data_IF_602609661278
#
_entry.id   IF_602609661278
#
_cell.length_a   1.000
_cell.length_b   1.000
_cell.length_c   1.000
_cell.angle_alpha   90.00
_cell.angle_beta   90.00
_cell.angle_gamma   90.00
#
_symmetry.space_group_name_H-M   'P 1'
#
loop_
_entity.id
_entity.type
_entity.pdbx_description
1 polymer ?
#
# COMPACT_ATOMS: atom_id res chain seq x y z
N UNK A 1 34.08 -53.32 -35.08
CA UNK A 1 33.23 -52.15 -34.59
C UNK A 1 32.88 -52.34 -33.26
N UNK A 2 33.71 -51.48 -32.94
CA UNK A 2 33.13 -49.83 -32.60
C UNK A 2 31.87 -50.17 -31.65
N UNK A 3 31.97 -49.06 -30.70
CA UNK A 3 30.63 -48.58 -29.97
C UNK A 3 30.67 -48.80 -28.44
N UNK A 4 31.51 -47.22 -28.06
CA UNK A 4 31.55 -47.00 -26.70
C UNK A 4 30.54 -46.02 -26.14
N UNK A 5 30.37 -45.67 -24.89
CA UNK A 5 29.91 -44.24 -24.03
C UNK A 5 28.81 -44.55 -23.62
N UNK A 6 28.55 -45.00 -22.13
CA UNK A 6 29.17 -44.10 -21.01
C UNK A 6 27.60 -42.64 -20.69
N UNK A 7 27.01 -43.29 -19.51
CA UNK A 7 26.69 -41.90 -18.63
C UNK A 7 26.47 -41.01 -19.35
N UNK A 8 25.02 -40.36 -18.76
CA UNK A 8 24.24 -39.07 -19.01
C UNK A 8 24.65 -38.34 -17.56
N UNK A 9 25.47 -37.34 -17.20
CA UNK A 9 25.58 -36.77 -15.74
C UNK A 9 24.52 -35.60 -15.77
N UNK A 10 24.04 -35.20 -14.41
CA UNK A 10 23.81 -33.83 -13.82
C UNK A 10 22.43 -33.25 -14.33
N UNK A 11 21.87 -33.48 -13.68
CA UNK A 11 20.80 -32.26 -12.80
C UNK A 11 21.85 -31.13 -12.03
N UNK A 12 22.49 -30.33 -12.43
CA UNK A 12 23.23 -29.25 -11.77
C UNK A 12 22.51 -28.22 -10.84
N UNK A 13 22.44 -28.48 -9.92
CA UNK A 13 21.69 -27.10 -9.01
C UNK A 13 22.06 -26.03 -9.27
N UNK A 14 21.46 -25.03 -9.18
CA UNK A 14 21.26 -23.66 -9.52
C UNK A 14 22.79 -23.26 -8.98
N UNK A 15 23.81 -22.15 -9.04
CA UNK A 15 24.72 -21.53 -8.46
C UNK A 15 23.96 -20.38 -7.56
N UNK A 16 24.43 -20.37 -6.87
CA UNK A 16 24.24 -18.78 -5.89
C UNK A 16 23.86 -17.78 -6.61
N UNK A 17 24.60 -17.11 -7.29
CA UNK A 17 24.66 -16.06 -8.60
C UNK A 17 23.23 -16.32 -9.19
N UNK A 18 22.98 -17.45 -9.84
CA UNK A 18 21.33 -17.23 -10.20
C UNK A 18 20.40 -17.19 -9.17
N UNK A 19 20.59 -17.83 -7.91
CA UNK A 19 19.55 -17.70 -7.32
C UNK A 19 19.58 -16.51 -6.95
N UNK A 20 20.38 -15.39 -6.43
CA UNK A 20 20.67 -13.76 -6.01
C UNK A 20 19.73 -12.97 -7.61
N UNK A 21 20.08 -12.98 -8.50
CA UNK A 21 19.66 -12.36 -9.56
C UNK A 21 17.97 -12.89 -9.68
N UNK A 22 17.54 -14.33 -9.66
CA UNK A 22 16.03 -14.95 -9.39
C UNK A 22 15.01 -14.40 -8.37
N UNK A 23 16.15 -13.79 -7.10
CA UNK A 23 15.48 -13.67 -5.98
C UNK A 23 15.26 -12.06 -6.58
N UNK A 24 16.25 -11.26 -6.99
CA UNK A 24 16.08 -9.83 -7.05
C UNK A 24 15.29 -9.31 -8.05
N UNK A 25 14.83 -10.25 -9.15
CA UNK A 25 13.91 -10.43 -10.38
C UNK A 25 12.46 -10.36 -9.63
N UNK A 26 12.44 -11.44 -8.87
CA UNK A 26 10.78 -11.83 -7.65
C UNK A 26 10.42 -10.74 -7.30
N UNK A 27 11.44 -9.93 -6.37
CA UNK A 27 10.92 -8.71 -5.53
C UNK A 27 10.58 -7.35 -6.44
N UNK A 28 11.55 -7.43 -7.64
CA UNK A 28 10.97 -6.14 -8.15
C UNK A 28 9.68 -6.68 -8.74
N UNK A 29 8.87 -7.86 -9.57
CA UNK A 29 8.16 -7.75 -10.05
C UNK A 29 6.71 -7.81 -9.17
N UNK A 30 6.96 -8.16 -7.56
CA UNK A 30 6.27 -8.19 -6.39
C UNK A 30 5.60 -6.82 -6.27
N UNK A 31 7.02 -6.01 -6.18
CA UNK A 31 6.27 -5.07 -5.82
C UNK A 31 5.78 -3.75 -6.90
N UNK A 32 6.35 -4.35 -8.36
CA UNK A 32 5.33 -3.13 -9.03
C UNK A 32 4.01 -3.84 -9.55
N UNK A 33 3.68 -5.00 -8.86
CA UNK A 33 2.00 -6.27 -8.86
C UNK A 33 1.30 -5.41 -8.28
N UNK A 34 1.72 -5.02 -6.88
CA UNK A 34 0.87 -4.07 -6.09
C UNK A 34 0.42 -2.95 -6.57
N UNK A 35 1.03 -2.27 -7.53
CA UNK A 35 0.44 -0.66 -8.71
C UNK A 35 -0.26 -1.28 -9.43
N UNK A 36 -0.55 -2.15 -10.09
CA UNK A 36 -1.31 -2.45 -11.20
C UNK A 36 -2.35 -1.77 -11.33
N UNK A 37 -2.89 -1.34 -12.26
CA UNK A 37 -4.15 -0.55 -12.43
C UNK A 37 -4.48 0.45 -11.61
N UNK A 38 -3.11 0.78 -10.59
CA UNK A 38 -3.54 1.95 -9.78
C UNK A 38 -3.09 3.47 -10.72
N UNK A 39 -4.09 4.31 -10.95
CA UNK A 39 -3.53 5.56 -11.39
C UNK A 39 -2.20 5.68 -10.28
N UNK A 40 -1.69 7.16 -10.91
CA UNK A 40 -0.24 7.63 -10.70
C UNK A 40 -0.45 8.18 -9.41
N UNK A 41 -1.85 8.90 -8.61
CA UNK A 41 -2.08 9.37 -7.23
C UNK A 41 -2.59 8.24 -6.67
N UNK A 42 -3.06 7.07 -6.64
CA UNK A 42 -3.16 6.06 -5.56
C UNK A 42 -1.88 5.15 -5.81
N UNK A 43 -1.08 5.20 -6.41
CA UNK A 43 0.53 4.35 -6.30
C UNK A 43 1.24 4.81 -5.38
N UNK A 44 1.33 6.91 -4.90
CA UNK A 44 2.13 7.55 -4.90
C UNK A 44 1.29 7.05 -3.12
N UNK A 45 -0.28 7.29 -3.03
CA UNK A 45 -0.55 7.44 -1.72
C UNK A 45 -0.41 6.27 -0.86
N UNK A 46 -0.34 5.13 -1.66
CA UNK A 46 0.11 3.54 -1.19
C UNK A 46 1.43 3.53 -0.60
N UNK A 47 2.36 4.00 -1.17
CA UNK A 47 3.49 4.36 -0.94
C UNK A 47 3.78 5.00 0.58
N UNK A 48 3.17 6.29 0.36
CA UNK A 48 3.36 7.11 1.64
C UNK A 48 2.22 6.54 2.79
N UNK A 49 0.69 5.91 2.51
CA UNK A 49 0.43 5.19 3.67
C UNK A 49 1.32 3.88 3.98
N UNK A 50 2.43 3.37 3.41
CA UNK A 50 3.24 2.01 3.92
C UNK A 50 4.07 2.70 4.59
N UNK A 51 4.60 3.73 4.28
CA UNK A 51 6.32 4.43 4.92
C UNK A 51 5.84 4.86 6.30
N UNK A 52 4.41 5.71 6.41
CA UNK A 52 4.20 6.42 7.18
C UNK A 52 4.43 8.18 6.84
N UNK A 53 5.56 8.19 5.57
CA UNK A 53 5.50 9.77 5.19
C UNK A 53 4.29 9.93 4.39
N UNK A 54 3.17 10.15 4.64
CA UNK A 54 1.81 11.27 4.31
C UNK A 54 1.53 12.22 5.31
N UNK A 55 0.67 13.14 4.20
CA UNK A 55 0.24 14.26 4.57
C UNK A 55 -1.03 13.81 6.01
N UNK A 56 -1.02 13.18 6.89
CA UNK A 56 -1.37 13.39 8.42
C UNK A 56 -1.05 13.73 9.67
N UNK A 57 -1.61 14.38 10.43
CA UNK A 57 -1.04 14.57 11.71
C UNK A 57 0.05 14.55 12.16
N UNK A 58 -0.21 12.92 12.36
CA UNK A 58 1.41 12.02 13.02
C UNK A 58 2.13 12.92 12.78
N UNK A 59 2.67 12.71 11.37
CA UNK A 59 3.77 12.86 10.21
C UNK A 59 4.30 14.10 10.10
N UNK A 60 3.14 14.65 10.15
CA UNK A 60 3.43 16.21 9.58
C UNK A 60 3.99 17.05 11.14
N UNK A 61 2.97 16.81 12.79
CA UNK A 61 3.69 16.90 13.77
C UNK A 61 5.00 16.09 14.28
N UNK A 62 5.41 15.08 13.45
CA UNK A 62 6.95 14.64 13.99
C UNK A 62 7.71 15.23 13.28
N UNK A 63 7.61 16.15 11.95
CA UNK A 63 8.04 16.75 11.00
C UNK A 63 8.24 18.43 11.51
N UNK A 64 7.62 18.70 12.23
CA UNK A 64 7.41 20.04 13.05
C UNK A 64 6.78 21.31 12.10
N UNK A 65 5.87 21.05 11.26
CA UNK A 65 4.78 21.72 10.30
C UNK A 65 4.21 22.50 11.59
N UNK A 66 4.36 23.81 11.15
CA UNK A 66 3.86 24.71 12.25
C UNK A 66 2.46 24.79 12.23
N UNK A 67 2.08 24.74 11.63
CA UNK A 67 0.01 24.51 11.55
C UNK A 67 -0.52 23.11 12.17
N UNK A 68 0.37 22.12 12.27
CA UNK A 68 -0.17 21.21 12.98
C UNK A 68 0.27 21.10 14.65
N UNK A 69 -0.33 21.34 15.01
CA UNK A 69 0.19 21.12 16.64
C UNK A 69 0.32 20.72 17.47
N UNK A 70 -0.32 18.98 17.21
CA UNK A 70 -0.79 17.80 17.86
C UNK A 70 -0.87 16.60 16.81
N UNK A 71 -0.06 15.67 16.92
CA UNK A 71 -0.35 14.60 16.14
C UNK A 71 -1.69 13.59 16.25
N UNK A 72 -2.90 14.05 17.15
CA UNK A 72 -3.67 13.50 17.38
C UNK A 72 -4.35 14.02 17.08
N UNK A 73 -5.51 12.17 16.70
CA UNK A 73 -6.54 12.77 15.65
C UNK A 73 -7.91 13.05 15.95
N UNK A 74 -8.23 14.01 15.75
CA UNK A 74 -10.08 14.57 15.92
C UNK A 74 -10.58 13.79 16.75
N UNK A 75 -10.93 12.80 16.54
CA UNK A 75 -11.58 11.35 17.36
C UNK A 75 -11.12 11.27 18.76
N UNK A 76 -9.42 11.66 19.16
CA UNK A 76 -9.34 11.76 20.79
C UNK A 76 -8.46 10.35 20.75
N UNK A 77 -8.78 9.33 19.92
CA UNK A 77 -8.35 8.02 20.54
C UNK A 77 -7.12 7.61 20.13
N UNK A 78 -6.30 8.30 19.49
CA UNK A 78 -5.00 8.30 18.94
C UNK A 78 -4.44 9.01 18.36
N UNK A 79 -3.02 8.65 17.87
CA UNK A 79 -2.53 9.70 16.58
C UNK A 79 -3.18 9.38 15.14
N UNK A 80 -3.06 10.31 14.74
CA UNK A 80 -3.51 10.75 13.46
C UNK A 80 -2.64 9.87 12.22
N UNK A 81 -2.96 8.56 11.95
CA UNK A 81 -2.47 7.68 11.22
C UNK A 81 -3.33 7.10 9.77
N UNK A 82 -3.18 6.35 8.88
CA UNK A 82 -3.71 6.05 7.95
C UNK A 82 -4.37 4.78 8.63
N UNK A 83 -3.24 3.78 9.78
CA UNK A 83 -3.86 2.46 10.06
C UNK A 83 -5.12 3.18 11.19
N UNK A 84 -5.06 4.21 11.73
CA UNK A 84 -5.67 4.65 13.12
C UNK A 84 -7.54 5.14 12.16
N UNK A 85 -7.19 5.85 11.18
CA UNK A 85 -8.22 6.38 10.15
C UNK A 85 -8.86 5.44 9.99
N UNK A 86 -8.19 3.82 9.27
CA UNK A 86 -8.83 3.05 8.80
C UNK A 86 -9.27 1.70 9.99
N UNK A 87 -8.87 1.44 10.80
CA UNK A 87 -8.83 0.42 11.47
C UNK A 87 -9.49 1.04 12.84
N UNK A 88 -9.11 2.14 13.35
CA UNK A 88 -9.55 2.62 14.86
C UNK A 88 -10.63 3.39 15.07
N UNK A 89 -10.27 4.61 14.22
CA UNK A 89 -11.27 5.73 14.06
C UNK A 89 -12.79 5.23 14.52
N UNK A 90 -13.09 5.64 15.16
CA UNK A 90 -14.82 5.81 15.19
C UNK A 90 -15.33 6.88 14.45
N UNK A 91 -14.71 8.18 14.60
CA UNK A 91 -15.44 9.00 14.31
C UNK A 91 -14.49 10.06 13.06
N UNK A 92 -14.02 9.08 12.25
CA UNK A 92 -12.94 9.24 10.86
C UNK A 92 -13.90 11.21 10.22
N UNK A 93 -13.37 11.70 10.17
CA UNK A 93 -13.95 13.01 9.52
C UNK A 93 -14.57 13.41 7.99
N UNK A 94 -15.33 13.95 7.80
CA UNK A 94 -16.50 13.67 6.33
C UNK A 94 -17.43 12.48 6.56
N UNK A 95 -18.58 12.91 6.37
CA UNK A 95 -20.07 11.65 6.28
C UNK A 95 -19.87 10.40 6.08
N UNK A 96 -18.70 9.67 5.61
CA UNK A 96 -18.86 8.40 5.78
C UNK A 96 -17.51 7.44 6.98
N UNK A 97 -17.77 7.56 7.68
CA UNK A 97 -16.67 6.02 8.29
C UNK A 97 -16.45 5.13 7.15
N UNK A 98 -14.93 4.52 7.44
CA UNK A 98 -14.52 3.46 6.55
C UNK A 98 -15.55 2.35 7.12
N UNK A 99 -16.00 1.23 6.03
CA UNK A 99 -17.15 0.46 6.24
C UNK A 99 -16.14 -0.42 6.63
N UNK A 100 -15.80 -1.24 7.83
CA UNK A 100 -14.51 -1.76 8.62
C UNK A 100 -15.14 -3.64 7.91
N UNK A 101 -15.49 -3.74 6.62
CA UNK A 101 -15.40 -4.85 6.16
C UNK A 101 -14.12 -5.28 5.45
N UNK A 102 -13.69 -6.39 5.96
CA UNK A 102 -12.56 -7.06 5.96
C UNK A 102 -11.37 -6.09 5.89
N UNK A 103 -11.03 -5.38 7.18
CA UNK A 103 -9.87 -4.84 7.15
C UNK A 103 -10.45 -4.34 8.81
N UNK A 104 -9.78 -5.09 9.92
CA UNK A 104 -10.53 -4.99 11.44
C UNK A 104 -9.27 -4.89 12.12
N UNK A 105 -7.87 -5.87 11.98
CA UNK A 105 -6.90 -5.32 12.80
C UNK A 105 -5.95 -4.71 11.84
N UNK A 106 -4.72 -4.28 12.94
CA UNK A 106 -3.69 -3.60 12.10
C UNK A 106 -2.88 -4.34 11.36
N UNK A 107 -3.11 -6.10 11.57
CA UNK A 107 -2.19 -7.12 10.57
C UNK A 107 -3.01 -7.20 9.29
N UNK A 108 -4.60 -6.98 9.34
CA UNK A 108 -5.30 -6.66 8.25
C UNK A 108 -4.99 -6.05 7.11
N UNK A 109 -4.94 -4.58 7.87
CA UNK A 109 -4.03 -3.30 6.64
C UNK A 109 -3.33 -3.42 6.37
N UNK A 110 -2.29 -3.68 7.26
CA UNK A 110 -0.64 -4.12 6.53
C UNK A 110 -1.06 -5.24 5.38
N UNK A 111 -1.52 -6.67 5.60
CA UNK A 111 -1.69 -7.26 4.69
C UNK A 111 -2.15 -6.62 3.72
N UNK A 112 -3.28 -5.89 3.54
CA UNK A 112 -4.25 -5.69 2.35
C UNK A 112 -3.16 -4.95 1.42
N UNK A 113 -2.30 -3.54 2.49
CA UNK A 113 -0.86 -2.59 1.28
C UNK A 113 -0.15 -3.91 0.81
N UNK A 114 0.31 -4.62 1.69
CA UNK A 114 1.51 -5.29 0.90
C UNK A 114 1.04 -6.29 -0.11
N UNK A 115 -0.32 -6.85 0.00
CA UNK A 115 -0.83 -7.99 -0.59
C UNK A 115 -1.17 -7.69 -2.24
N UNK A 116 -0.43 -8.87 -3.20
CA UNK A 116 -0.77 -8.99 -4.50
C UNK A 116 -1.74 -9.58 -5.41
N UNK A 117 -2.30 -10.50 -4.16
CA UNK A 117 -3.64 -11.09 -4.78
C UNK A 117 -4.56 -10.06 -5.06
N UNK A 118 -5.87 -10.97 -5.88
CA UNK A 118 -6.53 -9.73 -6.54
C UNK A 118 -7.89 -9.55 -5.44
N UNK A 119 -7.65 -9.97 -4.22
CA UNK A 119 -8.56 -9.83 -2.67
C UNK A 119 -7.82 -8.45 -2.52
N UNK A 120 -7.30 -8.87 -1.73
CA UNK A 120 -6.09 -7.51 -1.33
C UNK A 120 -5.85 -6.61 -2.39
N UNK A 121 -5.54 -6.70 -3.71
CA UNK A 121 -5.46 -5.56 -4.26
C UNK A 121 -6.64 -4.36 -4.45
N UNK A 122 -7.67 -5.04 -4.76
CA UNK A 122 -9.10 -4.54 -4.40
C UNK A 122 -9.38 -3.99 -3.30
N UNK A 123 -9.29 -4.50 -1.87
CA UNK A 123 -9.41 -3.78 -0.79
C UNK A 123 -8.34 -2.50 -0.65
N UNK A 124 -7.24 -2.99 -0.89
CA UNK A 124 -6.20 -1.59 -0.92
C UNK A 124 -6.79 -0.65 -2.39
N UNK A 125 -7.56 -1.01 -3.14
CA UNK A 125 -7.75 0.54 -3.86
C UNK A 125 -9.04 1.12 -3.22
N UNK A 126 -9.95 -0.12 -2.72
CA UNK A 126 -11.31 0.34 -1.92
C UNK A 126 -10.59 1.77 -0.60
N UNK A 127 -9.42 1.08 -0.02
CA UNK A 127 -8.90 1.88 1.14
C UNK A 127 -8.31 3.39 0.69
N UNK A 128 -7.65 3.26 -0.89
CA UNK A 128 -6.97 4.36 -1.44
C UNK A 128 -8.20 5.57 -1.90
N UNK A 129 -9.32 4.53 -2.39
CA UNK A 129 -10.61 5.50 -2.92
C UNK A 129 -10.99 6.43 -1.35
N UNK A 130 -11.50 5.41 -0.42
CA UNK A 130 -11.81 6.29 0.60
C UNK A 130 -11.07 7.48 1.34
N UNK A 131 -9.64 7.33 1.35
CA UNK A 131 -8.89 8.40 1.81
C UNK A 131 -8.60 9.57 1.49
N UNK A 132 -8.74 9.32 0.05
CA UNK A 132 -8.91 10.38 -0.66
C UNK A 132 -10.35 11.21 -0.96
N UNK A 133 -11.04 10.90 -0.71
CA UNK A 133 -12.96 11.16 -0.91
C UNK A 133 -12.46 11.67 1.43
N UNK A 134 -11.93 11.37 2.14
CA UNK A 134 -12.02 11.19 3.30
C UNK A 134 -12.06 12.96 3.91
N UNK A 135 -11.24 13.50 3.22
CA UNK A 135 -10.89 15.55 2.93
C UNK A 135 -9.74 15.54 4.15
N UNK A 136 -8.72 14.49 4.81
CA UNK A 136 -7.85 14.30 5.32
C UNK A 136 -6.01 14.58 4.70
N UNK A 137 -6.63 14.30 3.03
CA UNK A 137 -5.37 14.47 2.32
C UNK A 137 -5.66 15.35 1.08
N UNK A 138 -6.25 16.92 1.47
CA UNK A 138 -6.30 17.54 0.48
C UNK A 138 -5.42 17.71 -0.65
N UNK A 139 -3.87 17.30 -0.76
CA UNK A 139 -2.68 17.14 -1.43
C UNK A 139 -2.99 16.48 -2.89
N UNK A 140 -4.45 15.46 -2.58
CA UNK A 140 -5.34 14.64 -3.60
C UNK A 140 -6.42 14.78 -4.11
N UNK A 141 -6.60 16.00 -3.68
CA UNK A 141 -8.16 16.50 -4.19
C UNK A 141 -8.12 16.70 -5.83
N UNK A 142 -7.38 17.50 -6.53
CA UNK A 142 -7.34 17.76 -7.63
C UNK A 142 -7.06 16.08 -8.68
N UNK A 143 -6.35 15.10 -8.40
CA UNK A 143 -6.22 13.94 -8.79
C UNK A 143 -7.64 13.32 -8.71
N UNK A 144 -8.12 13.40 -7.37
CA UNK A 144 -9.57 12.66 -6.89
C UNK A 144 -10.31 12.91 -8.33
N UNK A 145 -10.73 14.62 -8.34
CA UNK A 145 -11.55 14.88 -9.07
C UNK A 145 -11.46 14.35 -10.63
N UNK A 146 -10.13 14.71 -11.26
CA UNK A 146 -9.67 14.46 -12.51
C UNK A 146 -10.22 12.87 -13.04
N UNK A 147 -10.15 11.51 -11.60
CA UNK A 147 -10.30 10.55 -11.83
C UNK A 147 -11.93 10.31 -12.21
N UNK A 148 -12.52 11.13 -11.29
CA UNK A 148 -14.25 10.79 -11.39
C UNK A 148 -14.51 11.25 -12.68
N UNK A 149 -13.73 12.96 -13.11
CA UNK A 149 -14.28 13.59 -14.44
C UNK A 149 -14.04 12.31 -15.38
N UNK A 150 -12.74 11.78 -15.56
CA UNK A 150 -12.74 11.01 -16.59
C UNK A 150 -13.39 9.28 -16.68
N UNK A 151 -13.88 9.00 -15.49
CA UNK A 151 -14.66 8.17 -15.74
C UNK A 151 -16.32 8.28 -15.89
N UNK A 152 -16.89 9.43 -15.67
CA UNK A 152 -18.13 9.76 -15.62
C UNK A 152 -18.22 9.64 -17.51
#
# INVERSE_FOLDING_TARGET
MRGAQILQPGLSSPRCSDIDHQQETLFRNETLRRHDGLSKAKSSLLIQIRTGAIGLRDFLFTRGVPEVLTPACECGEGRETAEHLVVWCLAPPLTRRWERTGIWTRRDFYSVLHGINPTTARLARRVLDWLMDSGKLPMYNLARRLELEAAA
#
